data_IF_523044336730
#
_entry.id   IF_523044336730
#
_cell.length_a   1.000
_cell.length_b   1.000
_cell.length_c   1.000
_cell.angle_alpha   90.00
_cell.angle_beta   90.00
_cell.angle_gamma   90.00
#
_symmetry.space_group_name_H-M   'P 1'
#
loop_
_entity.id
_entity.type
_entity.pdbx_description
1 polymer ?
#
# COMPACT_ATOMS: atom_id res chain seq x y z
N UNK A 1 -15.78 -73.56 22.17
CA UNK A 1 -16.48 -72.34 21.53
C UNK A 1 -15.69 -71.69 22.16
N UNK A 2 -14.89 -71.71 23.32
CA UNK A 2 -14.72 -70.30 24.50
C UNK A 2 -13.53 -69.09 24.02
N UNK A 3 -12.45 -70.16 23.71
CA UNK A 3 -11.40 -69.40 23.00
C UNK A 3 -10.97 -68.74 21.54
N UNK A 4 -12.14 -68.66 21.00
CA UNK A 4 -11.88 -67.85 19.47
C UNK A 4 -12.67 -66.54 19.65
N UNK A 5 -13.53 -66.29 20.42
CA UNK A 5 -14.05 -64.90 20.39
C UNK A 5 -12.65 -64.13 21.19
N UNK A 6 -11.88 -64.16 22.08
CA UNK A 6 -10.66 -64.03 23.15
C UNK A 6 -9.69 -63.26 21.59
N UNK A 7 -9.47 -64.49 20.58
CA UNK A 7 -8.58 -64.69 19.55
C UNK A 7 -8.78 -63.21 18.62
N UNK A 8 -10.33 -62.91 18.48
CA UNK A 8 -11.05 -62.25 17.25
C UNK A 8 -10.65 -60.69 18.04
N UNK A 9 -10.85 -60.84 19.16
CA UNK A 9 -11.12 -59.63 19.68
C UNK A 9 -9.86 -59.00 19.92
N UNK A 10 -8.46 -59.84 20.26
CA UNK A 10 -7.11 -59.35 20.59
C UNK A 10 -6.48 -58.51 19.21
N UNK A 11 -7.16 -59.44 17.76
CA UNK A 11 -6.76 -58.95 16.55
C UNK A 11 -7.06 -57.75 16.21
N UNK A 12 -8.56 -57.80 16.15
CA UNK A 12 -9.00 -56.58 16.05
C UNK A 12 -8.76 -54.82 16.80
N UNK A 13 -7.63 -55.18 18.60
CA UNK A 13 -7.52 -53.86 18.89
C UNK A 13 -5.98 -53.85 18.49
N UNK A 14 -5.30 -54.64 18.04
CA UNK A 14 -3.65 -54.72 17.25
C UNK A 14 -4.01 -53.93 16.26
N UNK A 15 -4.83 -54.06 15.22
CA UNK A 15 -5.33 -53.73 13.74
C UNK A 15 -5.80 -52.04 14.19
N UNK A 16 -6.19 -51.52 15.09
CA UNK A 16 -7.01 -50.53 15.87
C UNK A 16 -5.81 -49.45 15.55
N UNK A 17 -4.78 -50.07 16.72
CA UNK A 17 -3.81 -49.42 17.26
C UNK A 17 -2.16 -49.31 15.51
N UNK A 18 -2.72 -49.79 15.12
CA UNK A 18 -1.33 -49.96 14.11
C UNK A 18 -1.86 -48.74 12.66
N UNK A 19 -3.41 -48.58 12.65
CA UNK A 19 -3.91 -47.55 11.85
C UNK A 19 -3.72 -45.92 12.64
N UNK A 20 -3.58 -45.90 14.03
CA UNK A 20 -3.76 -44.38 14.28
C UNK A 20 -2.25 -43.54 14.45
N UNK A 21 -0.83 -44.77 13.62
CA UNK A 21 0.28 -44.01 13.63
C UNK A 21 0.74 -43.33 11.94
N UNK A 22 0.16 -43.22 11.04
CA UNK A 22 -0.33 -42.99 9.83
C UNK A 22 -0.39 -41.81 9.65
N UNK A 23 -1.07 -41.20 10.33
CA UNK A 23 -2.03 -39.60 10.59
C UNK A 23 -0.80 -38.27 11.25
N UNK A 24 0.56 -38.51 11.26
CA UNK A 24 1.30 -37.34 10.98
C UNK A 24 2.62 -37.11 10.63
N UNK A 25 2.31 -37.71 9.02
CA UNK A 25 3.32 -37.08 7.74
C UNK A 25 2.84 -36.33 6.67
N UNK A 26 1.86 -35.34 6.68
CA UNK A 26 1.34 -34.65 5.71
C UNK A 26 1.64 -33.08 6.08
N UNK A 27 2.68 -32.73 6.80
CA UNK A 27 2.90 -31.04 6.72
C UNK A 27 4.00 -31.31 5.58
N UNK A 28 3.64 -31.07 4.34
CA UNK A 28 4.35 -30.83 3.48
C UNK A 28 4.82 -29.48 4.06
N UNK A 29 6.13 -29.00 4.24
CA UNK A 29 6.54 -27.82 3.99
C UNK A 29 5.50 -27.13 2.77
N UNK A 30 4.76 -26.45 3.12
CA UNK A 30 4.53 -25.29 2.50
C UNK A 30 5.50 -24.45 2.26
N UNK A 31 6.51 -24.75 0.82
CA UNK A 31 7.58 -24.28 0.52
C UNK A 31 6.34 -22.84 -0.04
N UNK A 32 6.13 -21.49 0.67
CA UNK A 32 5.31 -20.48 0.11
C UNK A 32 6.50 -20.33 -1.25
N UNK A 33 5.45 -20.55 -2.61
CA UNK A 33 6.11 -20.12 -3.54
C UNK A 33 5.59 -18.79 -3.87
N UNK A 34 6.88 -18.12 -3.95
CA UNK A 34 6.47 -16.44 -3.83
C UNK A 34 5.94 -16.05 -4.92
N UNK A 35 4.79 -16.08 -4.88
CA UNK A 35 4.03 -15.53 -5.96
C UNK A 35 4.64 -14.51 -6.84
N UNK A 36 5.04 -14.79 -8.05
CA UNK A 36 5.58 -13.03 -8.80
C UNK A 36 4.64 -12.66 -8.43
N UNK A 37 5.78 -11.40 -8.34
CA UNK A 37 5.84 -9.94 -7.42
C UNK A 37 4.75 -8.91 -8.92
N UNK A 38 3.26 -9.59 -8.32
CA UNK A 38 2.28 -8.37 -9.15
C UNK A 38 2.58 -6.99 -9.19
N UNK A 39 3.46 -6.72 -8.37
CA UNK A 39 3.08 -5.40 -8.06
C UNK A 39 4.26 -4.89 -8.96
N UNK A 40 5.04 -5.47 -9.57
CA UNK A 40 6.05 -5.14 -11.06
C UNK A 40 5.14 -4.56 -12.17
N UNK A 41 5.00 -3.18 -12.36
CA UNK A 41 4.29 -2.39 -13.43
C UNK A 41 4.92 -2.73 -14.96
N UNK A 42 6.05 -3.06 -14.85
CA UNK A 42 7.42 -2.50 -16.30
C UNK A 42 7.01 -1.49 -17.28
N UNK A 43 6.54 -0.13 -16.27
CA UNK A 43 6.79 0.96 -16.50
C UNK A 43 6.83 2.32 -16.12
N UNK A 44 7.19 3.31 -16.27
CA UNK A 44 6.87 4.51 -15.63
C UNK A 44 5.43 4.61 -14.59
N UNK A 45 5.91 5.42 -13.78
CA UNK A 45 4.72 5.82 -12.31
C UNK A 45 3.94 6.71 -14.11
N UNK A 46 4.13 7.79 -14.84
CA UNK A 46 3.53 8.53 -15.49
C UNK A 46 3.12 7.25 -16.76
N UNK A 47 3.47 6.40 -17.05
CA UNK A 47 3.12 5.90 -18.07
C UNK A 47 1.68 5.03 -17.63
N UNK A 48 1.91 4.80 -16.19
CA UNK A 48 0.84 3.55 -15.16
C UNK A 48 -0.25 4.76 -15.00
N UNK A 49 -0.37 5.81 -14.81
CA UNK A 49 -1.43 7.00 -14.12
C UNK A 49 -2.05 7.15 -15.66
N UNK A 50 -1.36 7.52 -16.92
CA UNK A 50 -1.85 7.97 -18.31
C UNK A 50 -2.60 6.65 -18.98
N UNK A 51 -2.22 5.06 -18.53
CA UNK A 51 -3.49 4.18 -18.90
C UNK A 51 -4.10 3.64 -18.01
N UNK A 52 -4.64 4.40 -16.64
CA UNK A 52 -5.53 4.28 -15.79
C UNK A 52 -6.61 5.15 -16.03
N UNK A 53 -7.68 4.68 -16.84
CA UNK A 53 -9.18 5.61 -16.58
C UNK A 53 -9.96 5.85 -15.13
N UNK A 54 -8.94 5.04 -14.10
CA UNK A 54 -10.12 5.49 -12.73
C UNK A 54 -8.83 6.56 -12.29
N UNK A 55 -7.72 7.11 -12.73
CA UNK A 55 -6.54 8.33 -12.73
C UNK A 55 -6.72 9.18 -13.60
N UNK A 56 -8.24 9.21 -14.51
CA UNK A 56 -7.84 10.50 -15.31
C UNK A 56 -8.17 11.79 -14.73
N UNK A 57 -8.61 12.19 -14.00
CA UNK A 57 -8.27 13.57 -12.80
C UNK A 57 -7.25 13.45 -12.36
N UNK A 58 -7.04 12.45 -11.40
CA UNK A 58 -4.87 12.80 -11.74
C UNK A 58 -3.91 13.06 -12.89
N UNK A 59 -4.17 12.04 -13.66
CA UNK A 59 -3.42 12.84 -15.24
C UNK A 59 -3.72 13.95 -15.76
N UNK A 60 -5.09 14.28 -15.41
CA UNK A 60 -6.03 16.23 -16.01
C UNK A 60 -5.04 16.87 -15.48
N UNK A 61 -4.76 16.57 -14.24
CA UNK A 61 -3.99 17.57 -13.00
C UNK A 61 -2.17 17.83 -13.57
N UNK A 62 -1.93 16.52 -13.58
CA UNK A 62 -0.30 16.58 -13.76
C UNK A 62 -0.16 17.45 -15.39
N UNK A 63 -1.05 17.42 -16.20
CA UNK A 63 -1.02 17.79 -17.24
C UNK A 63 -1.37 19.64 -17.15
N UNK A 64 -2.08 19.71 -16.45
CA UNK A 64 -2.73 21.19 -16.40
C UNK A 64 -1.81 21.92 -15.31
N UNK A 65 -0.77 21.35 -14.72
CA UNK A 65 0.31 21.68 -14.37
C UNK A 65 1.46 21.39 -14.36
N UNK A 66 1.34 21.12 -15.49
CA UNK A 66 3.02 20.56 -16.79
C UNK A 66 4.40 20.11 -15.89
N UNK A 67 3.30 19.05 -15.16
CA UNK A 67 4.49 18.05 -14.01
C UNK A 67 4.48 16.95 -14.28
N UNK A 68 4.23 16.19 -15.90
CA UNK A 68 4.47 15.24 -16.40
C UNK A 68 6.15 14.76 -16.09
N UNK A 69 6.55 15.29 -15.96
CA UNK A 69 8.35 14.78 -16.16
C UNK A 69 8.42 14.52 -14.77
N UNK A 70 7.79 15.19 -13.86
CA UNK A 70 8.39 14.72 -12.57
C UNK A 70 7.64 13.16 -12.11
N UNK A 71 6.95 12.63 -12.54
CA UNK A 71 6.47 11.30 -12.34
C UNK A 71 6.72 10.27 -13.73
N UNK A 72 7.33 10.89 -14.66
CA UNK A 72 8.61 10.49 -15.79
C UNK A 72 9.74 10.29 -15.07
N UNK A 73 10.47 10.71 -14.15
CA UNK A 73 11.89 11.35 -13.43
C UNK A 73 12.98 9.62 -13.29
N UNK A 74 13.44 9.36 -13.24
CA UNK A 74 14.38 7.58 -13.38
C UNK A 74 14.93 7.73 -12.20
N UNK A 75 14.90 8.87 -10.62
CA UNK A 75 15.38 8.94 -9.62
C UNK A 75 13.74 8.11 -9.00
N UNK A 76 13.86 7.63 -7.54
CA UNK A 76 13.28 6.86 -6.81
C UNK A 76 12.54 7.80 -6.13
N UNK A 77 11.08 7.54 -6.19
CA UNK A 77 10.59 8.19 -5.70
C UNK A 77 9.02 7.74 -5.00
N UNK A 78 8.52 8.11 -4.25
CA UNK A 78 6.93 7.48 -3.88
C UNK A 78 6.04 8.59 -4.62
N UNK A 79 5.22 7.75 -4.92
CA UNK A 79 3.88 8.46 -5.70
C UNK A 79 2.77 8.47 -4.88
N UNK A 80 2.00 9.17 -4.31
CA UNK A 80 0.78 9.04 -3.73
C UNK A 80 -0.42 9.39 -4.78
N UNK A 81 -1.08 8.17 -5.11
CA UNK A 81 -2.13 8.85 -6.44
C UNK A 81 -3.09 8.95 -5.74
N UNK A 82 -4.35 9.73 -5.77
CA UNK A 82 -5.26 9.99 -5.47
C UNK A 82 -6.45 9.75 -6.76
N UNK A 83 -7.04 8.58 -6.35
CA UNK A 83 -8.19 8.13 -8.09
C UNK A 83 -9.09 9.28 -8.09
N UNK A 84 -10.27 8.92 -9.25
CA UNK A 84 -11.26 9.96 -9.34
C UNK A 84 -12.10 10.02 -8.16
N UNK A 85 -12.27 9.70 -7.45
CA UNK A 85 -13.30 9.36 -6.32
C UNK A 85 -12.77 10.28 -5.42
N UNK A 86 -11.43 10.16 -5.28
CA UNK A 86 -10.67 11.33 -4.32
C UNK A 86 -10.97 12.62 -5.05
N UNK A 87 -11.43 12.82 -6.08
CA UNK A 87 -11.25 14.17 -6.64
C UNK A 87 -12.44 14.66 -6.46
N UNK A 88 -13.43 13.84 -6.60
CA UNK A 88 -14.93 13.99 -6.73
C UNK A 88 -15.03 14.73 -5.61
N UNK A 89 -14.32 13.99 -4.53
CA UNK A 89 -14.66 14.32 -2.93
C UNK A 89 -14.25 16.01 -2.85
N UNK A 90 -12.71 16.01 -3.07
CA UNK A 90 -12.24 17.35 -3.52
C UNK A 90 -12.81 18.23 -3.60
N UNK A 91 -13.37 18.17 -5.16
CA UNK A 91 -14.19 19.20 -5.93
C UNK A 91 -15.69 19.64 -4.81
N UNK A 92 -16.37 18.90 -4.78
CA UNK A 92 -17.39 18.94 -3.86
C UNK A 92 -16.58 19.77 -1.87
N UNK A 93 -15.52 19.34 -1.62
CA UNK A 93 -15.03 19.99 -0.28
C UNK A 93 -14.63 21.45 -1.02
N UNK A 94 -14.43 21.73 -1.51
CA UNK A 94 -13.62 22.90 -2.18
C UNK A 94 -14.06 23.99 -2.99
N UNK A 95 -15.56 23.43 -3.38
CA UNK A 95 -16.70 24.13 -4.44
C UNK A 95 -15.39 24.47 -5.51
N UNK A 96 -15.12 23.50 -6.22
CA UNK A 96 -14.81 23.04 -7.72
C UNK A 96 -15.54 22.65 -8.36
N UNK A 97 -15.54 22.48 -9.87
CA UNK A 97 -16.19 21.45 -10.43
C UNK A 97 -15.50 20.48 -11.76
N UNK A 98 -14.31 21.08 -11.86
CA UNK A 98 -13.81 20.45 -12.63
C UNK A 98 -11.73 21.17 -12.50
N UNK A 99 -10.83 20.14 -13.15
CA UNK A 99 -9.44 20.39 -12.79
C UNK A 99 -8.94 21.58 -13.06
N UNK A 100 -9.59 22.46 -14.01
CA UNK A 100 -9.18 23.58 -14.89
C UNK A 100 -10.10 24.70 -13.63
N UNK A 101 -10.85 24.37 -13.17
CA UNK A 101 -11.25 25.48 -12.02
C UNK A 101 -10.18 25.71 -10.80
N UNK A 102 -9.06 24.45 -10.87
CA UNK A 102 -8.64 24.62 -9.30
C UNK A 102 -7.41 25.90 -10.28
N UNK A 103 -6.67 26.71 -9.43
CA UNK A 103 -5.72 27.67 -9.28
C UNK A 103 -4.47 26.92 -9.91
N UNK A 104 -3.66 26.84 -10.85
CA UNK A 104 -2.55 26.31 -11.26
C UNK A 104 -1.36 26.23 -9.97
N UNK A 105 -1.08 27.18 -9.30
CA UNK A 105 0.05 26.75 -7.94
C UNK A 105 -0.86 26.39 -7.21
N UNK A 106 -1.90 26.05 -6.47
CA UNK A 106 -2.21 25.25 -5.82
C UNK A 106 -2.28 23.76 -6.60
N UNK A 107 -2.66 23.82 -7.20
CA UNK A 107 -3.12 22.60 -8.21
C UNK A 107 -1.08 21.64 -8.38
N UNK A 108 0.23 22.66 -8.87
CA UNK A 108 1.51 22.41 -8.23
C UNK A 108 1.66 21.98 -7.26
N UNK A 109 1.05 23.05 -6.32
CA UNK A 109 1.37 22.55 -4.45
C UNK A 109 1.35 21.30 -4.21
N UNK A 110 -0.06 20.75 -4.43
CA UNK A 110 -1.11 19.81 -4.12
C UNK A 110 0.03 18.36 -4.86
N UNK A 111 0.22 18.66 -6.19
CA UNK A 111 0.59 17.57 -6.69
C UNK A 111 2.54 17.26 -6.04
N UNK A 112 2.77 18.15 -6.12
CA UNK A 112 4.57 18.10 -5.34
C UNK A 112 4.26 17.41 -4.28
N UNK A 113 3.68 17.71 -3.32
CA UNK A 113 3.28 17.12 -1.61
C UNK A 113 3.16 15.54 -2.29
N UNK A 114 2.11 14.92 -2.96
CA UNK A 114 2.08 13.81 -3.50
C UNK A 114 3.14 13.14 -3.91
N UNK A 115 4.49 13.96 -3.97
CA UNK A 115 5.83 12.77 -4.44
C UNK A 115 6.64 13.26 -3.54
N UNK A 116 7.23 12.18 -2.47
CA UNK A 116 7.68 11.50 -1.57
C UNK A 116 9.19 11.76 -2.32
N UNK A 117 10.31 12.31 -1.66
CA UNK A 117 11.60 12.02 -2.00
C UNK A 117 12.71 10.36 -1.59
N UNK A 118 11.75 9.82 -1.40
CA UNK A 118 12.01 8.06 -1.21
C UNK A 118 11.25 7.23 -1.85
N UNK A 119 12.19 6.22 -1.97
CA UNK A 119 11.42 4.86 -2.39
C UNK A 119 10.71 4.13 -0.62
N UNK A 120 9.69 4.25 -0.50
CA UNK A 120 8.50 3.67 0.27
C UNK A 120 7.53 2.28 0.18
N UNK A 121 8.61 1.43 0.56
CA UNK A 121 7.36 0.42 0.30
C UNK A 121 7.03 -0.57 1.53
N UNK A 122 5.88 -0.51 1.88
CA UNK A 122 5.21 -0.94 3.38
C UNK A 122 5.43 -2.54 3.51
N UNK A 123 6.05 -3.63 2.48
CA UNK A 123 6.36 -4.84 2.77
C UNK A 123 8.24 -4.69 3.03
N UNK A 124 8.53 -3.65 3.11
CA UNK A 124 10.09 -2.97 3.70
C UNK A 124 10.33 -3.50 5.18
N UNK A 125 10.90 -4.32 5.99
CA UNK A 125 10.95 -4.36 7.33
C UNK A 125 11.80 -3.88 8.16
N UNK A 126 12.12 -2.81 7.88
CA UNK A 126 12.84 -1.30 7.96
C UNK A 126 11.60 -0.67 8.47
N UNK A 127 10.37 -0.73 7.50
CA UNK A 127 9.56 0.39 8.16
C UNK A 127 8.69 -0.34 9.29
N UNK A 128 8.56 0.95 10.40
CA UNK A 128 7.97 0.60 11.73
C UNK A 128 6.01 0.63 11.31
N UNK A 129 5.92 -0.24 11.64
CA UNK A 129 4.68 -0.37 12.34
C UNK A 129 3.42 0.47 12.58
N UNK A 130 2.14 0.98 12.82
CA UNK A 130 1.66 2.36 12.50
C UNK A 130 1.74 3.13 13.40
N UNK A 131 1.92 2.70 14.70
CA UNK A 131 2.53 3.53 16.03
C UNK A 131 3.98 4.48 15.93
N UNK A 132 4.72 3.77 14.66
CA UNK A 132 6.03 4.57 14.73
C UNK A 132 6.00 5.54 13.20
N UNK A 133 5.15 6.62 13.00
CA UNK A 133 5.33 6.80 11.46
C UNK A 133 6.36 7.84 11.11
N UNK A 134 7.05 7.46 10.27
CA UNK A 134 8.28 8.16 9.48
C UNK A 134 8.39 9.20 8.79
N UNK A 135 8.86 10.21 9.12
CA UNK A 135 8.83 11.78 8.49
C UNK A 135 9.74 11.40 7.29
N UNK A 136 8.96 12.12 5.84
CA UNK A 136 10.00 11.72 4.66
C UNK A 136 9.61 13.47 3.88
N UNK A 137 10.44 13.82 3.00
CA UNK A 137 10.32 15.29 2.62
C UNK A 137 9.60 14.34 1.29
N UNK A 138 9.00 15.69 1.26
CA UNK A 138 8.01 15.66 -0.37
C UNK A 138 8.33 16.93 -1.02
N UNK A 139 8.22 16.77 -2.47
CA UNK A 139 8.56 17.67 -3.41
C UNK A 139 8.02 19.44 -3.68
N UNK A 140 7.19 19.42 -2.55
CA UNK A 140 6.74 20.58 -2.38
C UNK A 140 7.67 21.59 -1.12
N UNK A 141 8.92 20.91 -0.28
CA UNK A 141 8.69 21.01 0.93
C UNK A 141 8.41 20.78 2.21
N UNK A 142 7.24 20.56 1.79
CA UNK A 142 6.96 19.61 2.95
C UNK A 142 7.41 18.48 3.70
N UNK A 143 6.83 17.93 5.00
CA UNK A 143 7.00 17.03 5.53
C UNK A 143 5.85 16.04 5.42
N UNK A 144 5.66 14.37 5.03
CA UNK A 144 4.62 13.41 4.42
C UNK A 144 5.20 12.33 5.67
N UNK A 145 4.47 11.65 6.42
CA UNK A 145 4.06 10.11 7.71
C UNK A 145 3.76 9.32 7.00
N UNK A 146 4.56 8.46 6.68
CA UNK A 146 3.90 7.55 6.51
C UNK A 146 4.79 5.97 7.21
N UNK A 147 3.48 5.53 7.57
CA UNK A 147 3.24 4.36 8.25
C UNK A 147 2.69 3.40 7.54
N UNK A 148 2.18 1.93 8.27
CA UNK A 148 1.44 0.66 8.27
C UNK A 148 1.15 0.32 9.67
N UNK A 149 -0.22 -0.41 9.42
CA UNK A 149 -0.49 -0.92 10.34
C UNK A 149 0.11 -2.37 10.02
N UNK A 150 0.43 -3.22 11.77
CA UNK A 150 0.54 -4.64 11.27
C UNK A 150 -0.42 -5.87 10.40
N UNK A 151 -1.23 -5.21 9.94
CA UNK A 151 -1.48 -5.65 8.46
C UNK A 151 -1.57 -5.77 7.65
N UNK A 152 -0.65 -4.78 7.46
CA UNK A 152 0.42 -3.85 6.22
C UNK A 152 -0.55 -3.28 5.32
N UNK A 153 -1.67 -2.30 6.11
CA UNK A 153 -2.40 -1.24 5.65
C UNK A 153 -1.34 -0.07 5.80
N UNK A 154 -1.33 0.91 4.50
CA UNK A 154 -0.70 1.83 4.62
C UNK A 154 -1.41 3.07 5.23
N UNK A 155 -0.57 3.88 5.99
CA UNK A 155 -0.95 5.00 6.06
C UNK A 155 -0.23 6.25 6.32
N UNK A 156 -1.24 7.35 5.67
CA UNK A 156 -0.68 8.77 5.25
C UNK A 156 -0.80 9.95 6.46
N UNK A 157 0.34 10.67 7.74
CA UNK A 157 0.18 11.36 8.47
C UNK A 157 -0.72 11.16 9.29
N UNK A 158 -0.41 9.68 9.98
CA UNK A 158 -0.71 8.97 11.11
C UNK A 158 0.05 10.03 12.55
N UNK A 159 -0.88 10.09 13.52
CA UNK A 159 -0.30 11.00 14.49
C UNK A 159 -0.19 12.10 14.15
N UNK A 160 -1.05 12.70 13.09
CA UNK A 160 -1.38 14.71 12.76
C UNK A 160 -2.67 14.62 13.10
N UNK A 161 -3.27 16.22 12.27
CA UNK A 161 -4.61 16.13 12.71
C UNK A 161 -5.32 15.49 12.07
N UNK A 162 -4.78 15.12 11.37
CA UNK A 162 -5.67 14.47 9.64
C UNK A 162 -4.76 13.38 9.27
N UNK A 163 -5.32 12.06 9.37
CA UNK A 163 -4.38 11.13 8.37
C UNK A 163 -5.41 9.97 7.36
N UNK A 164 -5.12 9.59 6.60
CA UNK A 164 -5.34 8.75 5.44
C UNK A 164 -5.05 7.27 5.37
N UNK A 165 -5.82 6.44 4.58
CA UNK A 165 -5.20 5.31 4.52
C UNK A 165 -5.38 4.80 3.36
N UNK A 166 -4.25 4.16 2.71
CA UNK A 166 -4.15 3.84 1.41
C UNK A 166 -5.02 2.75 1.20
N UNK A 167 -5.39 2.48 -0.27
CA UNK A 167 -6.36 1.74 -0.64
C UNK A 167 -5.19 0.40 -1.55
N UNK A 168 -4.61 0.87 -2.21
CA UNK A 168 -3.71 -0.19 -2.94
C UNK A 168 -2.09 0.28 -2.76
N UNK A 169 -1.37 -0.50 -2.07
CA UNK A 169 0.04 -0.33 -1.66
C UNK A 169 1.05 -0.93 -2.62
N UNK A 170 2.26 -0.31 -2.65
CA UNK A 170 3.26 -1.30 -3.07
C UNK A 170 3.10 -1.56 -4.86
N UNK A 171 2.82 -0.98 -5.64
CA UNK A 171 2.72 -0.92 -6.85
C UNK A 171 4.18 -0.69 -7.12
N UNK A 172 5.04 -1.18 -8.21
CA UNK A 172 6.06 -1.05 -8.57
C UNK A 172 6.28 -0.81 -9.87
N UNK A 173 6.72 1.14 -10.28
CA UNK A 173 6.82 0.75 -11.42
C UNK A 173 8.46 1.12 -11.62
N UNK A 174 9.10 1.05 -12.87
CA UNK A 174 10.04 1.47 -12.96
C UNK A 174 11.08 2.03 -12.34
N UNK A 175 10.82 3.46 -11.96
CA UNK A 175 10.91 4.89 -12.02
C UNK A 175 10.42 4.80 -10.20
N UNK A 176 10.08 4.23 -9.26
CA UNK A 176 9.56 4.26 -7.87
C UNK A 176 8.33 3.28 -7.35
N UNK A 177 7.82 3.93 -6.44
CA UNK A 177 6.44 3.19 -6.08
C UNK A 177 5.18 3.76 -6.03
N UNK A 178 4.45 3.27 -6.30
CA UNK A 178 2.60 3.83 -5.97
C UNK A 178 2.00 3.35 -5.28
N UNK A 179 1.24 4.47 -4.41
CA UNK A 179 0.35 4.40 -3.56
C UNK A 179 -1.18 5.10 -3.75
N UNK A 180 -1.87 4.31 -4.13
CA UNK A 180 -3.36 4.73 -4.74
C UNK A 180 -4.16 4.77 -3.61
N UNK A 181 -5.34 5.94 -3.06
CA UNK A 181 -6.06 5.90 -2.39
C UNK A 181 -7.52 6.94 -2.70
N UNK A 182 -8.02 7.19 -2.19
CA UNK A 182 -9.36 7.52 -2.84
C UNK A 182 -9.71 8.88 -2.10
N UNK A 183 -8.54 9.85 -1.39
CA UNK A 183 -8.83 10.96 -1.14
C UNK A 183 -7.39 11.57 -1.74
N UNK A 184 -7.53 13.25 -1.70
CA UNK A 184 -6.40 13.78 -1.88
C UNK A 184 -5.95 14.84 -0.59
N UNK A 185 -4.73 14.56 -0.55
CA UNK A 185 -3.88 14.35 0.50
C UNK A 185 -3.05 15.67 1.05
N UNK A 186 -2.97 16.10 2.13
CA UNK A 186 -2.17 17.78 2.36
C UNK A 186 -1.41 17.76 3.69
N UNK A 187 -0.35 18.86 3.71
CA UNK A 187 0.22 18.78 5.07
C UNK A 187 -0.84 18.86 6.31
N UNK A 188 -0.48 18.13 7.12
CA UNK A 188 -1.09 18.08 8.34
C UNK A 188 -0.14 18.04 9.60
N UNK A 189 0.05 19.17 10.41
CA UNK A 189 0.39 19.57 11.88
C UNK A 189 0.69 17.68 12.38
N UNK A 190 2.23 17.43 12.73
CA UNK A 190 2.19 16.74 14.22
C UNK A 190 1.13 17.48 15.37
N UNK A 191 0.33 16.22 15.90
CA UNK A 191 -0.38 16.51 16.91
C UNK A 191 0.87 16.42 18.65
N UNK A 192 1.43 17.12 18.83
CA UNK A 192 1.98 17.06 20.24
C UNK A 192 3.02 15.60 19.98
N UNK A 193 2.87 14.66 20.93
CA UNK A 193 4.23 13.34 20.73
C UNK A 193 3.82 12.58 19.66
N UNK A 194 4.18 13.31 18.37
CA UNK A 194 3.88 11.87 17.22
C UNK A 194 5.89 11.17 17.49
N UNK A 195 5.64 9.92 17.88
CA UNK A 195 7.03 9.81 18.65
C UNK A 195 7.63 9.13 16.75
N UNK A 196 8.21 10.35 16.31
CA UNK A 196 8.44 10.06 14.52
C UNK A 196 9.98 9.21 15.06
N UNK A 197 10.39 8.36 14.17
CA UNK A 197 11.65 8.20 14.16
C UNK A 197 12.73 9.12 13.30
N UNK A 198 13.84 9.39 13.98
CA UNK A 198 14.37 10.07 13.47
C UNK A 198 15.02 9.64 12.38
#
# INVERSE_FOLDING_TARGET
MRNIKYTITRSLLGIGMLLSIVSCEIQDSFTYDYAPDNTKLNMSAWAFIQGNDSLSFFREAIQVAQLESMYEATEGATYIVPNNQAFRSYFKDNGYSTIANIPVPILKNMLRYHIVKSIVNFNDPALAPSNKPIAYDTENGQTMYLSHTSTYVGLINEGTNRQWQIRTSNLVPDNGVIHVLNAVVYYSAPTGDVNVNP
#
